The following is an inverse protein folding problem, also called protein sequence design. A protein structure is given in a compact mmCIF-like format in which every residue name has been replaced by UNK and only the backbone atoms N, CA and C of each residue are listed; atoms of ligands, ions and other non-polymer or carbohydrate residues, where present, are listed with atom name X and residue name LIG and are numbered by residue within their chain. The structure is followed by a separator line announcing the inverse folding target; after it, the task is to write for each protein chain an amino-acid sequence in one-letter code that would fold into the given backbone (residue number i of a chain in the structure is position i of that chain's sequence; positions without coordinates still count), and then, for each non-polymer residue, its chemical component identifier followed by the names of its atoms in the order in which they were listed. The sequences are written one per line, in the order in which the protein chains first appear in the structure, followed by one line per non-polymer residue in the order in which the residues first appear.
data_IF_967471528930
#
_entry.id   IF_967471528930
#
_cell.length_a   1.000
_cell.length_b   1.000
_cell.length_c   1.000
_cell.angle_alpha   90.00
_cell.angle_beta   90.00
_cell.angle_gamma   90.00
#
_symmetry.space_group_name_H-M   'P 1'
#
loop_
_entity.id
_entity.type
_entity.pdbx_description
1 polymer ?
#
# COMPACT_ATOMS: atom_id res chain seq x y z
N UNK A 1 -21.18 -5.66 -8.85
CA UNK A 1 -20.68 -6.63 -9.93
C UNK A 1 -21.86 -7.09 -10.39
N UNK A 2 -22.35 -7.07 -12.19
CA UNK A 2 -23.28 -7.75 -12.44
C UNK A 2 -23.24 -8.36 -13.46
N UNK A 3 -22.96 -9.94 -13.81
CA UNK A 3 -23.32 -10.93 -15.07
C UNK A 3 -24.39 -10.50 -15.75
N UNK A 4 -24.56 -10.69 -16.68
CA UNK A 4 -25.30 -11.21 -17.69
C UNK A 4 -25.21 -12.15 -18.90
N UNK A 5 -25.76 -13.49 -18.46
CA UNK A 5 -25.63 -14.32 -19.13
C UNK A 5 -26.80 -14.76 -20.31
N UNK A 6 -26.52 -15.49 -21.39
CA UNK A 6 -27.78 -15.98 -22.63
C UNK A 6 -27.33 -16.66 -22.97
N UNK A 7 -28.70 -18.15 -23.00
CA UNK A 7 -28.76 -19.25 -22.37
C UNK A 7 -28.05 -20.00 -21.90
N UNK A 8 -27.54 -19.64 -20.29
CA UNK A 8 -26.38 -20.18 -19.33
C UNK A 8 -24.77 -19.95 -19.87
N UNK A 9 -24.38 -18.65 -20.64
CA UNK A 9 -23.05 -18.17 -21.49
C UNK A 9 -22.97 -17.20 -20.85
N UNK A 10 -22.19 -17.14 -19.94
CA UNK A 10 -22.03 -15.31 -19.50
C UNK A 10 -21.05 -14.76 -20.73
N UNK A 11 -22.13 -13.65 -21.07
CA UNK A 11 -21.97 -12.75 -22.39
C UNK A 11 -21.33 -11.20 -22.04
N UNK A 12 -21.55 -11.16 -20.67
CA UNK A 12 -21.48 -9.67 -20.03
C UNK A 12 -20.81 -9.41 -18.63
N UNK A 13 -19.68 -9.30 -18.07
CA UNK A 13 -19.45 -8.50 -17.32
C UNK A 13 -19.82 -6.73 -16.97
N UNK A 14 -20.39 -6.59 -16.10
CA UNK A 14 -20.17 -5.20 -15.34
C UNK A 14 -20.03 -4.89 -13.78
N UNK A 15 -18.53 -4.50 -14.05
CA UNK A 15 -17.81 -3.91 -12.39
C UNK A 15 -18.44 -2.35 -12.22
N UNK A 16 -19.47 -2.43 -11.00
CA UNK A 16 -20.09 -0.78 -10.84
C UNK A 16 -19.40 -0.45 -9.48
N UNK A 17 -18.66 0.84 -9.75
CA UNK A 17 -18.17 1.93 -9.14
C UNK A 17 -17.18 1.50 -8.04
N UNK A 18 -16.25 2.24 -7.60
CA UNK A 18 -15.03 2.22 -6.88
C UNK A 18 -16.01 2.43 -5.38
N UNK A 19 -15.03 1.59 -4.71
CA UNK A 19 -16.35 2.10 -2.74
C UNK A 19 -15.24 3.18 -2.44
N UNK A 20 -15.68 4.28 -1.85
CA UNK A 20 -15.18 5.00 -1.35
C UNK A 20 -13.79 4.86 -0.43
N UNK A 21 -12.61 5.43 -0.09
CA UNK A 21 -11.64 5.03 0.83
C UNK A 21 -12.33 4.75 2.07
N UNK A 22 -12.09 3.98 2.85
CA UNK A 22 -12.12 3.69 4.44
C UNK A 22 -10.97 3.82 4.65
N UNK A 23 -10.34 4.89 6.00
CA UNK A 23 -9.50 5.38 6.24
C UNK A 23 -9.07 4.10 7.67
N UNK A 24 -8.01 3.71 8.10
CA UNK A 24 -7.35 2.61 8.71
C UNK A 24 -7.24 3.56 10.07
N UNK A 25 -6.47 2.27 11.01
CA UNK A 25 -5.84 3.44 12.24
C UNK A 25 -4.61 3.51 12.12
N UNK A 26 -4.01 4.31 13.03
CA UNK A 26 -2.78 4.77 13.13
C UNK A 26 -2.04 4.15 12.17
N UNK A 27 -0.98 4.13 11.14
CA UNK A 27 0.17 3.28 10.45
C UNK A 27 1.15 2.67 12.04
N UNK A 28 2.10 1.74 12.06
CA UNK A 28 2.66 1.42 12.86
C UNK A 28 3.98 2.73 12.69
N UNK A 29 4.62 2.79 13.52
CA UNK A 29 5.80 3.74 13.71
C UNK A 29 6.88 3.91 12.96
N UNK A 30 7.13 4.55 12.23
CA UNK A 30 8.01 4.90 11.35
C UNK A 30 9.69 4.03 11.64
N UNK A 31 9.80 4.40 12.61
CA UNK A 31 11.38 3.35 12.91
C UNK A 31 10.83 1.70 12.84
N UNK A 32 9.38 1.36 13.14
CA UNK A 32 9.08 0.17 12.75
C UNK A 32 8.44 -0.57 11.43
N UNK A 33 8.22 0.94 10.71
CA UNK A 33 8.26 0.66 9.15
C UNK A 33 9.75 0.04 8.97
N UNK A 34 10.75 1.14 8.75
CA UNK A 34 11.89 1.30 8.02
C UNK A 34 13.22 0.01 9.20
N UNK A 35 12.67 -0.69 10.38
CA UNK A 35 13.22 -1.96 10.42
C UNK A 35 12.40 -3.00 9.74
N UNK A 36 10.95 -3.22 9.42
CA UNK A 36 10.68 -3.57 8.52
C UNK A 36 10.75 -3.85 6.85
N UNK A 37 10.90 -2.83 6.37
CA UNK A 37 11.79 -2.32 5.35
C UNK A 37 13.41 -2.55 4.95
N UNK A 38 14.24 -2.80 6.04
CA UNK A 38 15.38 -2.52 6.27
C UNK A 38 16.33 -1.28 5.78
N UNK A 39 15.40 -0.26 5.66
CA UNK A 39 15.80 0.99 4.97
C UNK A 39 16.04 2.34 6.34
N UNK A 40 16.42 2.93 6.30
CA UNK A 40 16.67 4.18 7.10
C UNK A 40 15.36 4.82 7.15
N UNK A 41 15.41 5.17 8.83
CA UNK A 41 13.95 6.36 9.28
C UNK A 41 13.77 7.60 8.12
N UNK A 42 14.73 8.29 7.61
CA UNK A 42 14.68 9.19 7.72
C UNK A 42 14.25 9.03 5.68
N UNK A 43 14.20 7.98 5.28
CA UNK A 43 14.11 7.71 4.04
C UNK A 43 12.84 7.51 3.47
N UNK A 44 11.90 7.64 5.05
CA UNK A 44 10.35 7.56 4.97
C UNK A 44 9.61 8.91 5.32
N UNK A 45 8.80 8.81 4.65
CA UNK A 45 7.82 10.20 4.86
C UNK A 45 7.25 10.61 5.82
N UNK A 46 6.54 11.22 6.12
CA UNK A 46 6.29 12.06 7.39
C UNK A 46 4.85 13.08 7.29
N UNK A 47 4.09 13.27 8.30
CA UNK A 47 3.09 14.45 8.52
C UNK A 47 2.29 13.98 7.89
N UNK A 48 1.28 15.14 6.91
CA UNK A 48 0.72 14.76 5.50
C UNK A 48 0.76 13.85 4.35
N UNK A 49 2.42 13.69 4.26
CA UNK A 49 2.85 12.71 3.27
C UNK A 49 3.63 11.53 4.04
N UNK A 50 3.32 11.34 5.36
CA UNK A 50 3.50 10.02 6.01
C UNK A 50 2.77 8.87 5.16
N UNK A 51 2.93 7.51 5.89
CA UNK A 51 2.05 6.52 5.94
C UNK A 51 0.92 6.29 6.26
N UNK A 52 -0.07 6.13 5.55
CA UNK A 52 -1.54 5.99 5.74
C UNK A 52 -2.10 4.80 5.28
N UNK A 53 -3.18 4.59 6.34
CA UNK A 53 -4.06 2.94 6.19
C UNK A 53 -5.48 3.24 5.41
N UNK A 54 -5.77 2.81 4.59
CA UNK A 54 -6.85 2.89 3.95
C UNK A 54 -7.27 1.45 2.79
N UNK A 55 -8.49 1.64 2.38
CA UNK A 55 -9.26 0.60 2.40
C UNK A 55 -10.31 0.98 0.58
N UNK A 56 -10.40 0.21 -0.24
CA UNK A 56 -11.66 0.56 -1.02
C UNK A 56 -11.86 -0.74 -1.40
N UNK A 57 -12.01 -1.76 -0.15
CA UNK A 57 -12.66 -3.19 -0.08
C UNK A 57 -11.35 -4.19 0.58
N UNK A 58 -10.21 -3.49 -0.25
CA UNK A 58 -9.60 -4.48 0.45
C UNK A 58 -7.70 -3.52 1.28
N UNK A 59 -7.74 -3.54 2.77
CA UNK A 59 -7.15 -2.67 3.28
C UNK A 59 -5.48 -3.47 2.96
N UNK A 60 -5.15 -1.53 2.73
CA UNK A 60 -3.58 -1.69 2.69
C UNK A 60 -3.22 -0.52 3.44
N UNK A 61 -1.80 -0.40 3.63
CA UNK A 61 -0.70 0.42 4.42
C UNK A 61 0.28 1.15 3.31
N UNK A 62 0.02 1.94 3.00
CA UNK A 62 0.40 2.74 1.91
C UNK A 62 1.89 3.48 2.75
N UNK A 63 3.08 3.14 2.38
CA UNK A 63 3.88 3.78 2.36
C UNK A 63 5.19 4.66 1.90
N UNK A 64 5.01 5.85 2.14
CA UNK A 64 5.82 6.81 1.01
C UNK A 64 7.14 6.68 1.62
N UNK A 65 7.96 6.37 0.38
CA UNK A 65 9.07 6.35 0.79
C UNK A 65 10.12 7.98 -0.66
N UNK A 66 10.97 8.16 0.23
CA UNK A 66 11.77 9.53 -0.02
C UNK A 66 12.02 9.21 -1.82
N UNK A 67 12.32 8.48 -2.45
CA UNK A 67 13.09 8.38 -3.33
C UNK A 67 12.92 6.83 -3.72
N UNK A 68 13.61 6.78 -5.09
CA UNK A 68 13.53 5.96 -6.18
C UNK A 68 15.06 4.62 -5.16
N UNK A 69 15.98 5.59 -4.66
CA UNK A 69 17.11 4.90 -3.87
C UNK A 69 16.65 4.27 -3.10
N UNK A 70 15.57 4.76 -2.01
CA UNK A 70 15.40 3.86 -0.82
C UNK A 70 14.50 3.16 -1.48
N UNK A 71 13.73 3.17 -2.32
CA UNK A 71 12.24 2.32 -2.96
C UNK A 71 13.52 0.96 -3.10
N UNK A 72 14.32 1.19 -3.97
CA UNK A 72 15.50 0.05 -4.55
C UNK A 72 15.79 -0.47 -3.20
N UNK A 73 16.74 0.14 -2.13
CA UNK A 73 16.64 -0.45 -0.95
C UNK A 73 15.67 -1.28 -0.47
N UNK A 74 14.78 -0.71 -0.34
CA UNK A 74 13.50 -1.47 0.75
C UNK A 74 13.55 -2.88 0.45
N UNK A 75 13.67 -3.97 1.32
CA UNK A 75 13.61 -5.25 1.14
C UNK A 75 12.88 -5.78 2.28
N UNK A 76 11.67 -6.15 2.26
CA UNK A 76 10.95 -6.61 3.50
C UNK A 76 12.04 -7.61 4.47
N UNK A 77 12.05 -7.80 5.94
CA UNK A 77 12.65 -8.30 6.85
C UNK A 77 11.14 -9.07 7.14
N UNK A 78 11.13 -10.37 7.05
CA UNK A 78 10.06 -11.40 7.49
C UNK A 78 10.36 -11.38 9.24
N UNK A 79 10.82 -11.72 9.85
CA UNK A 79 10.76 -11.50 10.99
C UNK A 79 9.65 -10.18 11.91
N UNK A 80 11.16 -8.99 11.03
CA UNK A 80 10.30 -7.96 11.83
C UNK A 80 8.55 -7.41 11.15
N UNK A 81 8.54 -7.81 9.79
CA UNK A 81 6.86 -7.76 8.97
C UNK A 81 6.20 -8.58 10.01
N UNK A 82 6.44 -9.93 10.11
CA UNK A 82 5.27 -10.61 10.93
C UNK A 82 5.13 -10.04 12.15
N UNK A 83 6.31 -9.49 13.14
CA UNK A 83 5.95 -8.78 14.72
C UNK A 83 5.26 -8.10 14.39
N UNK A 84 5.90 -7.03 13.09
CA UNK A 84 4.68 -5.84 13.25
C UNK A 84 3.72 -5.71 12.77
N UNK A 85 3.21 -6.69 11.88
CA UNK A 85 1.69 -6.76 11.26
C UNK A 85 1.05 -8.02 11.85
N UNK A 86 1.57 -8.40 12.64
CA UNK A 86 0.59 -9.70 13.64
C UNK A 86 -0.71 -9.39 14.13
N UNK A 87 -0.85 -7.90 14.66
CA UNK A 87 -1.73 -7.32 15.42
C UNK A 87 -2.46 -6.20 14.52
N UNK A 88 -1.58 -5.62 13.16
CA UNK A 88 -2.16 -4.67 12.56
C UNK A 88 -3.12 -4.94 11.76
N UNK A 89 -4.53 -4.17 11.05
CA UNK A 89 -5.48 -3.93 10.32
C UNK A 89 -5.06 -5.14 9.01
N UNK A 90 -3.81 -4.53 8.15
CA UNK A 90 -3.42 -5.51 7.27
C UNK A 90 -2.10 -5.75 7.25
N UNK A 91 -2.04 -7.03 6.78
CA UNK A 91 -0.28 -6.93 6.11
C UNK A 91 -0.27 -6.30 4.62
N UNK A 92 -0.93 -6.08 3.68
CA UNK A 92 -0.92 -5.65 2.38
C UNK A 92 -0.05 -4.30 2.60
N UNK A 93 0.97 -4.36 2.13
CA UNK A 93 2.25 -3.27 2.60
C UNK A 93 2.29 -2.87 0.79
N UNK A 94 2.30 -1.30 0.59
CA UNK A 94 2.10 -0.50 -0.66
C UNK A 94 3.59 0.23 -0.59
N UNK A 95 4.84 0.13 -0.90
CA UNK A 95 5.68 1.14 -0.76
C UNK A 95 6.14 1.87 -2.34
N UNK A 96 6.12 2.84 -1.90
CA UNK A 96 6.35 3.79 -2.94
C UNK A 96 6.58 5.44 -3.00
N UNK A 97 6.75 6.22 -4.32
CA UNK A 97 7.61 6.87 -4.57
C UNK A 97 7.05 8.18 -4.99
N UNK A 98 7.42 9.16 -4.78
CA UNK A 98 6.54 10.00 -6.04
C UNK A 98 7.60 10.74 -7.26
N UNK A 99 9.09 10.12 -7.15
CA UNK A 99 10.15 10.38 -8.25
C UNK A 99 9.83 9.53 -9.28
N UNK A 100 8.85 9.62 -10.68
CA UNK A 100 9.00 8.82 -11.64
C UNK A 100 9.94 8.28 -12.23
N UNK A 101 9.49 6.86 -13.02
CA UNK A 101 10.59 6.30 -13.57
C UNK A 101 11.08 7.12 -15.23
N UNK A 102 9.96 7.71 -15.51
CA UNK A 102 10.29 8.21 -17.00
C UNK A 102 10.07 9.83 -16.86
N UNK A 103 11.06 9.81 -17.95
CA UNK A 103 11.40 11.43 -17.68
C UNK A 103 9.57 11.66 -18.45
N UNK A 104 9.22 12.91 -17.85
CA UNK A 104 7.76 13.38 -17.80
C UNK A 104 6.34 13.25 -17.31
N UNK A 105 6.46 12.22 -17.19
CA UNK A 105 5.70 10.77 -15.80
C UNK A 105 4.71 11.85 -14.83
N UNK A 106 3.81 12.19 -14.27
CA UNK A 106 3.79 12.61 -13.00
C UNK A 106 2.41 11.68 -12.58
#
# INVERSE_FOLDING_TARGET
MTIRATRGVPGFAQFSVAKLPEFGPQPPGRADLARVLGIAEKDLLAGATGPEAASCGLPFLFVPVRDRSALTRAVPRLDEFERVFASYWTSHVFVFCADPELPGSH
#
